data_IF_050550211436
#
_entry.id   IF_050550211436
#
_cell.length_a   1.000
_cell.length_b   1.000
_cell.length_c   1.000
_cell.angle_alpha   90.00
_cell.angle_beta   90.00
_cell.angle_gamma   90.00
#
_symmetry.space_group_name_H-M   'P 1'
#
loop_
_entity.id
_entity.type
_entity.pdbx_description
1 polymer ?
#
# COMPACT_ATOMS: atom_id res chain seq x y z
N UNK A 1 -14.05 -1.02 -18.88
CA UNK A 1 -13.67 -0.92 -17.62
C UNK A 1 -12.33 -1.81 -16.94
N UNK A 2 -11.24 -1.67 -17.55
CA UNK A 2 -10.57 -2.06 -16.73
C UNK A 2 -8.81 -1.04 -17.09
N UNK A 3 -7.95 -0.64 -16.12
CA UNK A 3 -7.25 -1.06 -16.52
C UNK A 3 -6.59 0.26 -15.67
N UNK A 4 -6.31 -0.25 -13.86
CA UNK A 4 -5.35 0.94 -13.06
C UNK A 4 -4.34 0.47 -12.57
N UNK A 5 -3.68 -1.21 -13.16
CA UNK A 5 -2.23 -1.36 -12.55
C UNK A 5 -1.58 -1.64 -13.97
N UNK A 6 -1.16 -0.98 -14.06
CA UNK A 6 0.33 -0.84 -15.40
C UNK A 6 1.24 -0.89 -14.68
N UNK A 7 1.90 -2.38 -14.63
CA UNK A 7 2.95 -3.17 -14.16
C UNK A 7 3.80 -2.95 -13.92
N UNK A 8 4.39 -3.36 -12.70
CA UNK A 8 5.85 -4.35 -12.02
C UNK A 8 5.49 -5.28 -10.73
N UNK A 9 5.68 -6.48 -10.69
CA UNK A 9 5.02 -7.64 -10.47
C UNK A 9 6.55 -8.33 -9.75
N UNK A 10 6.75 -8.13 -8.55
CA UNK A 10 7.41 -8.92 -7.79
C UNK A 10 6.96 -8.59 -5.88
N UNK A 11 5.90 -9.07 -5.58
CA UNK A 11 5.59 -9.97 -4.79
C UNK A 11 4.48 -10.30 -4.55
N UNK A 12 3.84 -11.34 -4.05
CA UNK A 12 2.50 -12.41 -3.46
C UNK A 12 2.08 -11.73 -2.24
N UNK A 13 1.51 -10.46 -2.92
CA UNK A 13 0.27 -10.09 -1.78
C UNK A 13 -1.05 -10.19 -2.59
N UNK A 14 -2.21 -10.81 -1.89
CA UNK A 14 -3.44 -10.23 -1.71
C UNK A 14 -3.55 -8.94 -1.74
N UNK A 15 -3.72 -8.62 -2.89
CA UNK A 15 -4.00 -7.10 -2.17
C UNK A 15 -5.49 -6.57 -3.27
N UNK A 16 -5.96 -6.74 -2.27
CA UNK A 16 -8.03 -6.22 -2.17
C UNK A 16 -7.48 -4.77 -2.55
N UNK A 17 -8.69 -3.98 -3.14
CA UNK A 17 -8.95 -2.31 -3.10
C UNK A 17 -9.99 -1.89 -3.34
N UNK A 18 -10.47 -1.13 -3.29
CA UNK A 18 -11.74 -0.45 -3.39
C UNK A 18 -11.40 1.09 -3.35
N UNK A 19 -12.51 1.82 -3.85
CA UNK A 19 -12.53 3.29 -3.60
C UNK A 19 -13.89 4.28 -3.62
N UNK A 20 -13.72 5.26 -2.96
CA UNK A 20 -14.89 6.03 -2.76
C UNK A 20 -14.32 7.42 -3.45
N UNK A 21 -14.95 8.35 -3.28
CA UNK A 21 -15.25 10.33 -3.51
C UNK A 21 -13.93 10.62 -3.17
N UNK A 22 -13.67 10.26 -2.38
CA UNK A 22 -12.34 10.67 -1.57
C UNK A 22 -11.06 10.03 -1.13
N UNK A 23 -10.89 8.53 -1.06
CA UNK A 23 -10.05 7.69 -1.37
C UNK A 23 -10.37 6.10 -1.79
N UNK A 24 -8.76 6.26 -2.75
CA UNK A 24 -8.60 4.81 -3.01
C UNK A 24 -8.20 3.84 -1.67
N UNK A 25 -8.39 2.78 -1.81
CA UNK A 25 -7.94 2.32 -0.37
C UNK A 25 -6.95 0.94 -0.93
N UNK A 26 -6.29 0.18 -0.39
CA UNK A 26 -5.36 -0.87 -0.50
C UNK A 26 -5.14 -1.48 0.60
N UNK A 27 -5.42 -2.38 0.09
CA UNK A 27 -5.40 -3.82 1.44
C UNK A 27 -4.54 -4.70 1.45
N UNK A 28 -3.24 -4.94 2.16
CA UNK A 28 -2.46 -5.59 2.27
C UNK A 28 -2.77 -6.66 3.05
N UNK A 29 -2.50 -8.15 3.10
CA UNK A 29 -2.89 -9.45 3.83
C UNK A 29 -1.64 -9.50 3.99
N UNK A 30 -0.80 -9.10 5.30
CA UNK A 30 0.18 -9.18 5.90
C UNK A 30 0.01 -10.04 7.56
N UNK A 31 -0.09 -11.24 7.64
CA UNK A 31 -0.08 -12.03 8.69
C UNK A 31 0.83 -11.29 9.95
N UNK A 32 0.74 -10.71 10.97
CA UNK A 32 0.99 -10.56 12.05
C UNK A 32 2.03 -9.09 12.10
N UNK A 33 1.52 -8.34 11.07
CA UNK A 33 2.47 -6.92 10.79
C UNK A 33 2.40 -6.18 12.04
N UNK A 34 0.73 -6.24 12.70
CA UNK A 34 1.01 -5.38 13.79
C UNK A 34 2.09 -6.08 15.38
N UNK A 35 2.70 -6.75 14.49
CA UNK A 35 3.91 -7.22 15.72
C UNK A 35 5.32 -6.66 15.59
N UNK A 36 5.53 -6.63 14.39
CA UNK A 36 7.05 -5.59 13.74
C UNK A 36 6.70 -4.32 14.05
N UNK A 37 7.97 -3.99 14.25
CA UNK A 37 8.47 -2.41 14.94
C UNK A 37 7.60 -1.62 13.54
N UNK A 38 7.74 -0.27 13.97
CA UNK A 38 7.09 0.76 12.90
C UNK A 38 7.72 1.42 11.77
N UNK A 39 9.06 1.11 12.49
CA UNK A 39 10.31 1.49 11.68
C UNK A 39 10.38 0.40 10.60
N UNK A 40 9.78 -0.80 10.86
CA UNK A 40 10.54 -1.65 9.95
C UNK A 40 8.74 -1.76 8.58
N UNK A 41 8.71 -0.85 9.13
CA UNK A 41 7.00 -0.65 8.01
C UNK A 41 7.62 1.05 7.43
N UNK A 42 8.07 1.20 6.20
CA UNK A 42 8.12 2.10 5.41
C UNK A 42 7.27 1.87 4.36
N UNK A 43 6.42 3.48 4.18
CA UNK A 43 5.50 3.49 3.00
C UNK A 43 5.91 5.12 3.16
N UNK A 44 6.04 5.43 1.01
CA UNK A 44 6.46 6.60 0.72
C UNK A 44 5.48 6.60 -0.59
N UNK A 45 4.30 8.09 -0.46
CA UNK A 45 3.62 8.58 -1.11
C UNK A 45 4.13 9.36 -2.52
N UNK A 46 3.55 9.15 -3.56
CA UNK A 46 3.38 10.29 -4.25
C UNK A 46 2.42 10.99 -5.09
N UNK A 47 2.39 12.11 -5.76
CA UNK A 47 1.28 12.64 -6.45
C UNK A 47 0.82 10.96 -7.02
N UNK A 48 1.07 10.34 -7.82
CA UNK A 48 0.68 9.53 -8.91
C UNK A 48 1.43 8.23 -8.89
N UNK A 49 2.11 7.88 -7.17
CA UNK A 49 2.33 6.05 -7.15
C UNK A 49 2.46 6.27 -5.46
N UNK A 50 3.02 4.98 -5.50
CA UNK A 50 3.05 4.28 -3.77
C UNK A 50 4.22 3.61 -3.94
N UNK A 51 5.21 3.36 -2.97
CA UNK A 51 5.96 2.36 -2.59
C UNK A 51 5.72 1.79 -1.04
N UNK A 52 5.54 0.33 -0.81
CA UNK A 52 5.53 0.20 0.36
C UNK A 52 6.78 -1.15 0.52
N UNK A 53 7.50 -1.02 1.83
CA UNK A 53 8.77 -1.77 2.11
C UNK A 53 8.33 -2.30 3.96
N UNK A 54 8.02 -3.92 3.78
CA UNK A 54 7.78 -4.46 5.53
C UNK A 54 9.48 -4.92 5.18
N UNK A 55 9.95 -4.71 6.16
CA UNK A 55 11.03 -5.45 6.79
C UNK A 55 11.02 -6.68 8.00
N UNK A 56 11.69 -7.72 7.93
CA UNK A 56 11.51 -9.19 8.63
C UNK A 56 10.48 -9.13 9.38
N UNK A 57 9.53 -9.35 8.20
CA UNK A 57 8.10 -10.26 8.41
C UNK A 57 8.25 -11.44 8.58
N UNK A 58 8.02 -12.07 9.30
CA UNK A 58 8.43 -13.92 8.94
C UNK A 58 9.71 -14.14 8.62
N UNK A 59 10.83 -13.34 9.21
CA UNK A 59 12.35 -13.47 8.44
C UNK A 59 12.19 -13.20 6.78
N UNK A 60 11.05 -12.26 6.50
CA UNK A 60 11.68 -11.95 5.12
C UNK A 60 11.05 -10.11 4.54
N UNK A 61 11.81 -10.21 3.52
CA UNK A 61 11.44 -8.81 3.35
C UNK A 61 10.19 -8.54 2.27
N UNK A 62 9.22 -7.97 2.56
CA UNK A 62 7.89 -8.16 1.55
C UNK A 62 7.71 -6.54 0.76
N UNK A 63 7.76 -6.16 -0.71
CA UNK A 63 8.08 -4.71 -1.17
C UNK A 63 6.71 -4.87 -2.25
N UNK A 64 6.18 -3.78 -2.39
CA UNK A 64 4.74 -3.31 -2.92
C UNK A 64 5.42 -1.75 -3.99
N UNK A 65 5.48 -1.97 -4.59
CA UNK A 65 5.30 -0.43 -5.63
C UNK A 65 4.17 -0.03 -6.18
N UNK A 66 3.80 0.96 -6.78
CA UNK A 66 2.39 1.12 -7.74
C UNK A 66 2.86 2.17 -8.77
N UNK A 67 2.82 2.43 -9.37
CA UNK A 67 3.53 3.48 -10.52
C UNK A 67 1.84 3.97 -11.06
N UNK A 68 1.82 5.16 -11.75
CA UNK A 68 0.82 5.76 -12.80
C UNK A 68 -0.57 5.40 -12.09
N UNK A 69 -1.14 5.76 -10.66
CA UNK A 69 -2.07 6.06 -10.62
C UNK A 69 -3.14 6.67 -11.44
N UNK A 70 -4.23 5.55 -11.44
CA UNK A 70 -4.94 6.31 -12.59
C UNK A 70 -5.61 8.26 -12.12
N UNK A 71 -5.67 8.30 -10.27
CA UNK A 71 -6.12 9.92 -10.26
C UNK A 71 -4.60 10.12 -9.32
N UNK A 72 -4.56 10.88 -9.24
CA UNK A 72 -2.93 12.25 -8.39
C UNK A 72 -4.67 11.90 -6.70
N UNK A 73 -3.03 11.73 -6.05
CA UNK A 73 -3.12 11.56 -4.81
C UNK A 73 -2.70 12.32 -3.78
N UNK A 74 -2.99 13.14 -2.65
CA UNK A 74 -2.03 13.97 -1.65
C UNK A 74 -1.06 13.04 -0.74
N UNK A 75 0.22 13.25 -0.91
CA UNK A 75 1.14 12.75 -0.44
C UNK A 75 1.13 13.21 1.35
N UNK A 76 0.50 14.19 1.53
CA UNK A 76 0.82 14.69 2.93
C UNK A 76 -0.85 14.00 3.45
N UNK A 77 -1.78 13.71 2.95
CA UNK A 77 -3.28 13.06 3.60
C UNK A 77 -2.97 11.93 3.18
N UNK A 78 -2.49 10.99 2.28
CA UNK A 78 -2.38 9.65 2.11
C UNK A 78 -1.63 9.22 3.13
N UNK A 79 -1.73 8.15 4.14
CA UNK A 79 -1.48 7.23 5.12
C UNK A 79 -2.16 5.87 5.20
N UNK A 80 -0.72 5.36 6.25
CA UNK A 80 -1.06 3.83 6.14
C UNK A 80 -1.88 3.36 7.33
N UNK A 81 -2.72 2.85 7.80
CA UNK A 81 -3.26 1.78 8.89
C UNK A 81 -2.73 0.70 9.00
N UNK A 82 -1.79 -0.03 9.84
CA UNK A 82 -1.97 -1.32 10.37
C UNK A 82 -2.26 -1.89 11.64
N UNK A 83 -3.08 -3.12 11.32
CA UNK A 83 -4.11 -3.97 12.08
C UNK A 83 -3.63 -5.01 12.25
N UNK A 84 -4.33 -5.88 13.25
CA UNK A 84 -4.07 -7.46 12.74
C UNK A 84 -4.00 -8.00 11.84
N UNK A 85 -2.74 -8.42 11.61
CA UNK A 85 -2.97 -9.44 10.34
C UNK A 85 -3.22 -9.23 8.70
N UNK A 86 -3.36 -7.04 8.82
CA UNK A 86 -3.62 -6.63 7.52
C UNK A 86 -3.01 -5.21 7.72
N UNK A 87 -2.50 -4.72 6.73
CA UNK A 87 -2.18 -3.61 6.42
C UNK A 87 -2.75 -2.59 5.05
N UNK A 88 -3.72 -1.45 5.66
CA UNK A 88 -4.49 -0.43 5.03
C UNK A 88 -3.61 0.92 4.35
N UNK A 89 -3.55 0.97 2.87
CA UNK A 89 -3.26 2.21 2.53
C UNK A 89 -4.20 3.17 2.43
N UNK A 90 -4.65 4.27 2.39
CA UNK A 90 -5.65 4.93 2.56
C UNK A 90 -4.76 6.65 1.56
N UNK A 91 -5.21 6.12 0.04
CA UNK A 91 -4.53 7.02 -0.50
C UNK A 91 -5.69 8.05 -0.95
N UNK A 92 -5.35 9.31 -0.44
CA UNK A 92 -6.45 10.38 -0.27
C UNK A 92 -6.43 10.92 -1.85
N UNK A 93 -7.41 10.92 -2.59
CA UNK A 93 -7.56 11.63 -3.80
C UNK A 93 -7.45 13.24 -3.78
N UNK A 94 -6.71 13.98 -4.76
CA UNK A 94 -6.60 14.84 -5.27
C UNK A 94 -7.66 15.66 -6.17
#
# INVERSE_FOLDING_TARGET
>A
LFCILKYFFFLIFSAAWDQSDKFVKIYLALKDVHKISAENVEVKFTERSFSVLVKDLDGKNHEMTVLNLLYPISEKESYKKVNKGQMCLHLKKT
#
